data_IF_477779793896
#
_entry.id   IF_477779793896
#
_cell.length_a   1.000
_cell.length_b   1.000
_cell.length_c   1.000
_cell.angle_alpha   90.00
_cell.angle_beta   90.00
_cell.angle_gamma   90.00
#
_symmetry.space_group_name_H-M   'P 1'
#
loop_
_entity.id
_entity.type
_entity.pdbx_description
1 polymer ?
#
# COMPACT_ATOMS: atom_id res chain seq x y z
N UNK A 1 39.37 -48.78 -13.70
CA UNK A 1 37.89 -48.35 -14.18
C UNK A 1 38.05 -47.77 -12.95
N UNK A 2 37.32 -46.28 -13.57
CA UNK A 2 36.72 -44.73 -12.92
C UNK A 2 35.35 -44.94 -13.21
N UNK A 3 34.48 -45.20 -12.01
CA UNK A 3 33.41 -45.07 -11.90
C UNK A 3 33.70 -43.52 -11.27
N UNK A 4 32.92 -42.28 -11.75
CA UNK A 4 32.28 -41.04 -12.05
C UNK A 4 31.18 -40.87 -11.10
N UNK A 5 31.21 -40.13 -9.60
CA UNK A 5 29.63 -40.40 -8.91
C UNK A 5 29.17 -38.80 -9.68
N UNK A 6 28.11 -38.81 -10.23
CA UNK A 6 27.28 -37.73 -10.60
C UNK A 6 27.76 -36.89 -9.14
N UNK A 7 27.94 -35.34 -9.31
CA UNK A 7 28.27 -34.40 -8.54
C UNK A 7 26.73 -34.24 -8.48
N UNK A 8 25.86 -34.12 -7.63
CA UNK A 8 24.71 -33.55 -7.27
C UNK A 8 24.60 -32.31 -7.27
N UNK A 9 24.45 -31.31 -8.12
CA UNK A 9 24.40 -30.14 -7.60
C UNK A 9 23.53 -30.00 -6.72
N UNK A 10 23.58 -29.44 -5.79
CA UNK A 10 22.74 -29.31 -4.72
C UNK A 10 22.12 -27.64 -4.90
N UNK A 11 20.79 -28.12 -5.99
CA UNK A 11 20.18 -26.32 -6.67
C UNK A 11 19.44 -25.63 -4.65
N UNK A 12 20.40 -24.45 -4.79
CA UNK A 12 20.33 -23.99 -3.52
C UNK A 12 18.98 -23.17 -4.14
N UNK A 13 17.94 -23.93 -2.77
CA UNK A 13 16.61 -23.35 -2.84
C UNK A 13 16.72 -21.89 -2.38
N UNK A 14 16.74 -21.18 -3.30
CA UNK A 14 16.44 -19.58 -2.78
C UNK A 14 15.05 -19.97 -3.58
N UNK A 15 14.17 -19.92 -2.88
CA UNK A 15 12.60 -19.45 -3.25
C UNK A 15 12.33 -17.81 -3.26
N UNK A 16 13.49 -17.51 -4.23
CA UNK A 16 12.69 -16.02 -4.63
C UNK A 16 11.35 -15.78 -4.30
N UNK A 17 10.05 -16.59 -4.53
CA UNK A 17 8.96 -16.14 -4.60
C UNK A 17 8.60 -15.88 -2.83
N UNK A 18 8.95 -16.93 -2.06
CA UNK A 18 8.86 -16.76 -0.50
C UNK A 18 9.29 -15.33 -0.34
N UNK A 19 10.15 -14.79 -0.81
CA UNK A 19 11.33 -13.84 -0.33
C UNK A 19 10.38 -12.77 -0.97
N UNK A 20 10.16 -12.65 -2.09
CA UNK A 20 9.18 -11.70 -2.38
C UNK A 20 8.23 -11.45 -1.73
N UNK A 21 7.09 -12.75 -1.37
CA UNK A 21 6.31 -12.25 -0.26
C UNK A 21 6.39 -11.89 0.82
N UNK A 22 7.39 -12.36 1.34
CA UNK A 22 7.92 -12.01 2.58
C UNK A 22 7.93 -10.27 2.83
N UNK A 23 8.54 -9.86 1.55
CA UNK A 23 9.08 -8.13 1.33
C UNK A 23 7.71 -7.47 1.40
N UNK A 24 6.89 -8.21 0.90
CA UNK A 24 5.50 -7.31 0.25
C UNK A 24 4.35 -7.42 1.62
N UNK A 25 4.96 -8.59 2.38
CA UNK A 25 4.15 -8.41 3.67
C UNK A 25 4.32 -7.59 4.60
N UNK A 26 5.93 -7.94 5.16
CA UNK A 26 6.70 -6.45 5.75
C UNK A 26 6.39 -4.94 5.34
N UNK A 27 5.86 -4.92 3.88
CA UNK A 27 5.56 -3.51 2.99
C UNK A 27 4.50 -3.29 3.89
N UNK A 28 3.13 -4.18 3.78
CA UNK A 28 1.30 -4.37 4.16
C UNK A 28 1.42 -3.86 5.51
N UNK A 29 2.41 -4.63 6.64
CA UNK A 29 2.33 -4.12 8.28
C UNK A 29 3.04 -1.96 7.92
N UNK A 30 3.75 -2.40 7.26
CA UNK A 30 4.59 -0.74 7.25
C UNK A 30 2.87 0.39 6.81
N UNK A 31 2.27 -0.37 5.96
CA UNK A 31 1.13 0.70 5.34
C UNK A 31 -0.14 0.64 6.42
N UNK A 32 0.32 -0.77 7.17
CA UNK A 32 -1.31 -0.69 8.44
C UNK A 32 -1.01 0.39 9.51
N UNK A 33 0.24 0.08 9.71
CA UNK A 33 0.99 0.61 11.05
C UNK A 33 0.75 2.41 10.96
N UNK A 34 0.88 2.68 9.32
CA UNK A 34 0.45 4.05 8.97
C UNK A 34 -0.69 4.44 8.95
N UNK A 35 -1.51 3.55 8.78
CA UNK A 35 -3.03 3.67 8.62
C UNK A 35 -3.43 4.24 10.04
N UNK A 36 -3.32 3.30 10.95
CA UNK A 36 -3.27 3.21 12.38
C UNK A 36 -3.04 4.58 12.87
N UNK A 37 -1.90 5.16 12.80
CA UNK A 37 -1.19 6.35 13.13
C UNK A 37 -1.99 7.46 12.65
N UNK A 38 -2.27 7.45 11.58
CA UNK A 38 -3.35 8.44 10.74
C UNK A 38 -4.86 8.63 10.96
N UNK A 39 -5.11 7.14 11.69
CA UNK A 39 -6.21 6.71 12.65
C UNK A 39 -6.11 8.05 13.58
N UNK A 40 -5.31 7.70 14.18
CA UNK A 40 -4.79 8.50 16.04
C UNK A 40 -4.30 10.11 15.67
N UNK A 41 -3.60 10.24 15.22
CA UNK A 41 -3.07 11.60 14.73
C UNK A 41 -3.56 12.65 14.14
N UNK A 42 -4.31 12.53 12.85
CA UNK A 42 -5.30 12.91 11.91
C UNK A 42 -6.57 12.84 11.81
N UNK A 43 -7.44 11.52 11.66
CA UNK A 43 -8.58 11.46 11.88
C UNK A 43 -9.39 11.58 13.11
N UNK A 44 -8.91 11.23 13.92
CA UNK A 44 -9.30 11.31 15.62
C UNK A 44 -9.66 12.56 16.17
N UNK A 45 -8.28 13.92 15.71
CA UNK A 45 -8.82 15.22 16.08
C UNK A 45 -9.48 16.01 15.16
N UNK A 46 -9.56 16.97 16.22
CA UNK A 46 -10.30 17.78 15.49
C UNK A 46 -10.15 18.72 15.24
N UNK A 47 -9.32 19.41 15.06
CA UNK A 47 -8.11 20.21 14.24
C UNK A 47 -6.44 19.54 14.41
N UNK A 48 -6.11 18.54 13.59
CA UNK A 48 -5.07 17.84 13.28
C UNK A 48 -3.73 19.25 13.38
N UNK A 49 -2.32 18.90 13.68
CA UNK A 49 -1.41 19.95 13.84
C UNK A 49 -0.96 20.12 12.51
N UNK A 50 -0.38 20.96 11.96
CA UNK A 50 -0.31 21.26 10.58
C UNK A 50 0.90 20.43 10.41
N UNK A 51 2.09 20.56 11.00
CA UNK A 51 3.32 19.52 10.72
C UNK A 51 2.70 17.92 10.85
N UNK A 52 1.72 17.39 11.41
CA UNK A 52 1.00 16.12 11.13
C UNK A 52 0.78 16.05 10.13
N UNK A 53 0.01 17.12 9.33
CA UNK A 53 -0.98 16.98 8.06
C UNK A 53 0.26 17.05 6.87
N UNK A 54 1.34 17.80 7.20
CA UNK A 54 2.64 17.60 6.39
C UNK A 54 3.39 16.18 6.27
N UNK A 55 3.77 15.23 7.45
CA UNK A 55 4.35 14.61 7.74
C UNK A 55 3.60 13.40 6.96
N UNK A 56 2.05 13.25 7.27
CA UNK A 56 1.09 12.16 6.51
C UNK A 56 1.56 12.50 4.96
N UNK A 57 1.10 13.59 4.51
CA UNK A 57 1.39 13.84 3.01
C UNK A 57 2.79 13.50 2.62
N UNK A 58 3.52 13.33 3.45
CA UNK A 58 4.95 13.12 2.41
C UNK A 58 5.27 11.55 2.44
N UNK A 59 5.01 11.07 4.34
CA UNK A 59 5.07 9.33 3.86
C UNK A 59 4.01 8.84 3.28
N UNK A 60 2.56 9.50 2.67
CA UNK A 60 2.03 8.95 1.84
C UNK A 60 2.57 8.86 0.72
N UNK A 61 2.89 9.67 0.07
CA UNK A 61 3.54 9.95 -1.40
C UNK A 61 4.19 9.35 -1.24
N UNK A 62 5.26 8.72 -0.21
CA UNK A 62 6.36 7.48 -0.50
C UNK A 62 5.98 6.38 -0.03
N UNK A 63 5.22 6.08 0.56
CA UNK A 63 4.05 4.39 0.17
C UNK A 63 3.36 4.32 -1.26
N UNK A 64 2.61 5.04 -1.12
CA UNK A 64 2.37 4.76 -2.62
C UNK A 64 3.13 5.15 -4.12
N UNK A 65 4.42 5.63 -4.15
CA UNK A 65 5.19 5.71 -5.12
C UNK A 65 5.80 3.77 -5.06
N UNK A 66 6.34 3.81 -3.74
CA UNK A 66 7.28 2.14 -4.17
C UNK A 66 6.25 1.34 -4.08
N UNK A 67 4.87 1.24 -3.46
CA UNK A 67 3.44 0.15 -3.65
C UNK A 67 3.19 0.31 -5.38
N UNK A 68 3.13 1.61 -5.96
CA UNK A 68 3.00 1.28 -7.33
C UNK A 68 4.36 0.45 -8.35
N UNK A 69 5.25 0.79 -7.68
CA UNK A 69 6.65 0.84 -8.47
C UNK A 69 6.74 -0.89 -8.51
N UNK A 70 6.28 -1.53 -6.77
CA UNK A 70 6.27 -3.39 -6.93
C UNK A 70 5.15 -3.40 -7.38
N UNK A 71 3.70 -3.18 -7.34
CA UNK A 71 2.61 -3.52 -8.08
C UNK A 71 2.98 -3.58 -9.68
N UNK A 72 3.23 -2.88 -10.31
CA UNK A 72 3.93 -2.65 -11.53
C UNK A 72 4.08 -4.14 -12.45
N UNK A 73 5.64 -4.38 -11.76
CA UNK A 73 5.76 -5.85 -11.58
C UNK A 73 4.80 -6.75 -11.14
N UNK A 74 4.27 -6.89 -10.17
CA UNK A 74 3.67 -8.33 -9.23
C UNK A 74 2.48 -8.28 -10.33
N UNK A 75 2.14 -7.30 -11.58
CA UNK A 75 0.62 -7.20 -12.14
C UNK A 75 0.47 -8.15 -13.40
N UNK A 76 2.19 -8.56 -13.92
CA UNK A 76 2.64 -9.03 -14.86
C UNK A 76 1.31 -10.32 -14.93
N UNK A 77 1.06 -11.19 -15.93
CA UNK A 77 0.28 -12.25 -15.97
C UNK A 77 1.10 -13.30 -15.94
N UNK A 78 2.36 -13.66 -16.28
CA UNK A 78 3.20 -14.52 -16.11
C UNK A 78 4.22 -14.41 -14.99
N UNK A 79 3.55 -13.35 -13.89
CA UNK A 79 4.33 -13.23 -12.41
C UNK A 79 4.03 -14.26 -11.65
N UNK A 80 4.65 -15.28 -10.55
CA UNK A 80 4.79 -16.44 -10.08
C UNK A 80 3.52 -16.54 -9.54
N UNK A 81 3.58 -15.79 -8.08
CA UNK A 81 3.06 -15.20 -7.07
C UNK A 81 1.77 -14.50 -7.31
N UNK A 82 0.47 -14.45 -7.27
CA UNK A 82 -0.33 -13.94 -7.92
C UNK A 82 -0.85 -12.90 -6.77
N UNK A 83 -0.48 -13.67 -5.44
CA UNK A 83 -0.86 -13.33 -3.83
C UNK A 83 -0.35 -12.08 -3.98
N UNK A 84 0.64 -11.65 -4.24
CA UNK A 84 1.19 -10.40 -4.17
C UNK A 84 0.74 -9.21 -4.79
N UNK A 85 0.23 -9.23 -5.99
CA UNK A 85 -0.29 -8.55 -6.71
C UNK A 85 -1.91 -8.16 -6.05
N UNK A 86 -2.13 -9.14 -6.17
CA UNK A 86 -3.71 -9.13 -4.77
C UNK A 86 -3.39 -8.15 -3.04
N UNK A 87 -2.29 -8.22 -2.86
CA UNK A 87 -2.03 -7.85 -1.77
C UNK A 87 -1.74 -6.26 -1.90
N UNK A 88 -0.61 -5.68 -2.99
CA UNK A 88 -0.51 -4.96 -3.43
C UNK A 88 -1.47 -3.78 -3.57
N UNK A 89 -2.12 -4.43 -4.38
CA UNK A 89 -3.38 -3.41 -4.70
C UNK A 89 -4.71 -3.41 -3.60
N UNK A 90 -4.90 -3.76 -2.66
CA UNK A 90 -5.53 -4.06 -1.37
C UNK A 90 -4.98 -2.75 -0.78
N UNK A 91 -3.30 -2.75 -0.86
CA UNK A 91 -2.92 -1.66 0.21
C UNK A 91 -2.87 -0.20 -0.80
N UNK A 92 -2.49 -0.36 -1.60
CA UNK A 92 -2.83 0.92 -3.06
C UNK A 92 -4.17 1.59 -2.89
N UNK A 93 -5.22 0.14 -2.84
CA UNK A 93 -6.57 1.62 -2.97
C UNK A 93 -6.75 1.67 -1.56
N UNK A 94 -6.54 1.32 -0.54
CA UNK A 94 -6.94 2.01 1.17
C UNK A 94 -5.39 3.47 1.09
N UNK A 95 -4.30 3.55 0.24
CA UNK A 95 -3.46 4.45 0.70
C UNK A 95 -4.26 5.56 -0.14
N UNK A 96 -4.72 5.75 -1.34
CA UNK A 96 -5.32 6.38 -2.64
C UNK A 96 -6.66 6.96 -1.19
N UNK A 97 -7.35 5.92 -0.88
CA UNK A 97 -8.82 6.68 -0.33
C UNK A 97 -8.38 7.23 1.05
N UNK A 98 -7.00 6.90 1.33
CA UNK A 98 -6.18 8.01 2.68
C UNK A 98 -6.07 9.30 2.25
N UNK A 99 -5.62 9.62 0.95
CA UNK A 99 -5.38 10.64 0.09
C UNK A 99 -6.55 11.60 0.00
N UNK A 100 -7.37 10.85 -0.63
CA UNK A 100 -8.58 11.82 -0.49
C UNK A 100 -9.53 12.11 0.76
N UNK A 101 -9.38 11.59 1.48
CA UNK A 101 -9.90 11.57 2.62
C UNK A 101 -9.25 12.91 3.92
N UNK A 102 -8.12 12.82 3.44
CA UNK A 102 -7.16 13.88 4.14
C UNK A 102 -6.63 15.56 3.44
N UNK A 103 -6.38 14.95 2.15
CA UNK A 103 -5.90 15.59 1.62
C UNK A 103 -6.95 16.90 0.49
N UNK A 104 -7.84 15.90 0.20
CA UNK A 104 -8.66 15.90 -1.46
C UNK A 104 -10.15 16.60 -0.45
N UNK A 105 -10.08 17.61 0.43
CA UNK A 105 -11.19 18.02 1.00
C UNK A 105 -12.48 18.66 -0.13
N UNK A 106 -13.74 18.18 -0.45
CA UNK A 106 -14.44 19.15 -1.07
C UNK A 106 -15.02 20.96 0.01
N UNK A 107 -14.49 21.38 -0.66
CA UNK A 107 -15.14 22.54 0.31
C UNK A 107 -16.25 22.53 0.64
N UNK A 108 -16.91 23.33 1.70
CA UNK A 108 -17.87 22.75 3.03
C UNK A 108 -18.93 23.50 2.18
N UNK A 109 -18.76 24.56 1.36
CA UNK A 109 -19.83 25.24 0.90
C UNK A 109 -20.31 23.99 -0.30
N UNK A 110 -19.52 23.53 -0.70
CA UNK A 110 -20.17 22.46 -2.74
C UNK A 110 -20.60 21.35 -1.43
N UNK A 111 -20.13 20.96 -0.32
CA UNK A 111 -20.19 19.65 -0.06
C UNK A 111 -21.66 20.21 0.54
N UNK A 112 -22.17 21.26 1.10
CA UNK A 112 -23.83 21.70 1.53
C UNK A 112 -24.35 21.65 0.49
N UNK A 113 -24.38 22.47 -0.72
CA UNK A 113 -24.89 22.66 -2.15
C UNK A 113 -25.39 20.81 -2.47
N UNK A 114 -24.48 19.69 -2.28
CA UNK A 114 -24.70 18.54 -2.90
C UNK A 114 -25.49 18.28 -1.92
N UNK A 115 -25.50 17.90 -0.76
CA UNK A 115 -26.26 17.74 0.47
C UNK A 115 -27.92 18.59 0.42
N UNK A 116 -28.35 19.70 -0.43
CA UNK A 116 -29.48 20.10 -0.25
C UNK A 116 -30.11 19.80 -1.95
N UNK A 117 -29.16 18.75 -2.69
CA UNK A 117 -29.67 18.72 -4.28
C UNK A 117 -29.85 17.17 -4.09
N UNK A 118 -29.28 16.38 -3.09
CA UNK A 118 -29.89 15.18 -3.16
C UNK A 118 -31.04 14.74 -1.86
N UNK A 119 -30.64 15.98 -0.68
CA UNK A 119 -32.20 15.30 -0.12
C UNK A 119 -32.84 16.65 0.02
N UNK A 120 -33.23 16.99 -0.81
CA UNK A 120 -34.50 17.99 -0.65
C UNK A 120 -35.28 17.52 0.53
N UNK A 121 -35.57 18.64 1.39
CA UNK A 121 -36.90 19.02 2.60
C UNK A 121 -37.93 18.18 2.04
#
# INVERSE_FOLDING_TARGET
MNAAQPSGLATADFSLQESAWEQVSRWSEICQRFLDWQQREILRQRKPAADKIEQHGTALKWLLRFGRAIYLTASDPDYPDKRIASELRGRLVQLEHSWRMVHEQVPEGEATQVLREVFPG
#
